data_IF_958284312462
#
_entry.id   IF_958284312462
#
_cell.length_a   1.000
_cell.length_b   1.000
_cell.length_c   1.000
_cell.angle_alpha   90.00
_cell.angle_beta   90.00
_cell.angle_gamma   90.00
#
_symmetry.space_group_name_H-M   'P 1'
#
loop_
_entity.id
_entity.type
_entity.pdbx_description
1 polymer ?
#
# COMPACT_ATOMS: atom_id res chain seq x y z
N UNK A 1 46.71 -29.17 30.70
CA UNK A 1 45.62 -29.83 29.65
C UNK A 1 44.60 -30.33 29.90
N UNK A 2 44.13 -31.44 31.04
CA UNK A 2 43.07 -31.89 32.46
C UNK A 2 41.87 -30.54 32.77
N UNK A 3 42.38 -29.75 33.51
CA UNK A 3 41.69 -28.80 33.66
C UNK A 3 40.67 -27.57 32.49
N UNK A 4 41.66 -27.46 31.79
CA UNK A 4 41.19 -27.07 30.50
C UNK A 4 39.87 -27.17 29.70
N UNK A 5 39.99 -28.65 29.51
CA UNK A 5 38.68 -29.61 29.03
C UNK A 5 38.01 -29.55 29.93
N UNK A 6 37.65 -29.64 31.12
CA UNK A 6 36.43 -29.87 32.24
C UNK A 6 36.23 -28.02 31.91
N UNK A 7 37.02 -27.08 31.88
CA UNK A 7 36.62 -25.70 31.49
C UNK A 7 35.37 -25.51 30.25
N UNK A 8 36.08 -26.40 29.16
CA UNK A 8 35.17 -26.47 28.13
C UNK A 8 33.71 -26.83 28.03
N UNK A 9 34.17 -28.59 28.40
CA UNK A 9 32.70 -29.02 29.06
C UNK A 9 31.15 -28.44 29.42
N UNK A 10 32.10 -27.88 30.69
CA UNK A 10 31.03 -26.93 31.77
C UNK A 10 30.79 -25.71 31.11
N UNK A 11 31.48 -25.07 30.33
CA UNK A 11 30.67 -23.78 29.18
C UNK A 11 29.81 -24.34 28.04
N UNK A 12 30.14 -25.40 27.92
CA UNK A 12 29.50 -25.85 26.83
C UNK A 12 27.81 -26.52 27.13
N UNK A 13 27.99 -27.07 28.38
CA UNK A 13 26.78 -27.77 29.08
C UNK A 13 26.03 -26.05 29.68
N UNK A 14 26.75 -25.72 29.78
CA UNK A 14 25.73 -24.05 30.14
C UNK A 14 25.54 -23.36 29.06
N UNK A 15 25.70 -23.20 28.07
CA UNK A 15 25.54 -22.88 27.00
C UNK A 15 24.33 -23.92 26.45
N UNK A 16 24.31 -25.04 26.09
CA UNK A 16 23.36 -25.79 25.85
C UNK A 16 22.06 -25.69 26.80
N UNK A 17 22.39 -25.75 28.08
CA UNK A 17 20.94 -26.08 29.07
C UNK A 17 20.37 -24.09 28.88
N UNK A 18 21.26 -23.15 28.71
CA UNK A 18 20.79 -21.69 28.37
C UNK A 18 19.71 -21.82 27.29
N UNK A 19 20.31 -22.39 25.86
CA UNK A 19 19.81 -22.59 25.04
C UNK A 19 18.28 -23.45 25.16
N UNK A 20 18.21 -24.78 25.65
CA UNK A 20 17.14 -25.46 25.46
C UNK A 20 16.39 -24.84 26.79
N UNK A 21 16.54 -24.22 27.97
CA UNK A 21 15.80 -22.99 28.66
C UNK A 21 14.75 -21.96 27.41
N UNK A 22 15.74 -21.40 26.81
CA UNK A 22 14.98 -20.10 26.07
C UNK A 22 14.11 -21.10 24.60
N UNK A 23 14.34 -22.11 24.11
CA UNK A 23 13.46 -23.34 23.38
C UNK A 23 12.17 -23.79 23.81
N UNK A 24 11.12 -23.52 23.25
CA UNK A 24 9.80 -23.05 22.94
C UNK A 24 8.69 -23.62 22.41
N UNK A 25 9.27 -24.80 22.00
CA UNK A 25 8.27 -25.38 20.24
C UNK A 25 6.69 -24.87 20.39
N UNK A 26 6.41 -25.57 21.30
CA UNK A 26 4.81 -25.07 21.89
C UNK A 26 4.19 -23.75 22.36
N UNK A 27 4.70 -23.15 22.66
CA UNK A 27 4.44 -21.36 22.61
C UNK A 27 4.95 -21.02 21.54
N UNK A 28 5.79 -21.26 20.29
CA UNK A 28 5.47 -20.88 19.07
C UNK A 28 4.42 -21.39 18.37
N UNK A 29 4.10 -22.51 18.61
CA UNK A 29 2.69 -23.49 17.75
C UNK A 29 1.74 -22.85 18.11
N UNK A 30 1.57 -22.62 19.70
CA UNK A 30 0.46 -21.86 20.27
C UNK A 30 0.15 -20.44 19.84
N UNK A 31 1.26 -19.86 19.35
CA UNK A 31 1.21 -18.20 19.12
C UNK A 31 0.61 -18.27 17.82
N UNK A 32 1.10 -19.45 16.77
CA UNK A 32 0.97 -19.41 15.01
C UNK A 32 -0.40 -19.97 14.93
N UNK A 33 -0.88 -20.76 15.97
CA UNK A 33 -2.42 -21.32 15.61
C UNK A 33 -3.31 -20.27 15.94
N UNK A 34 -3.39 -19.33 16.39
CA UNK A 34 -4.19 -18.16 17.32
C UNK A 34 -4.62 -17.39 15.96
N UNK A 35 -6.07 -17.62 15.54
CA UNK A 35 -6.17 -16.66 14.29
C UNK A 35 -5.87 -15.00 14.02
N UNK A 36 -5.88 -14.70 13.31
CA UNK A 36 -5.53 -13.00 12.83
C UNK A 36 -7.26 -12.86 12.89
N UNK A 37 -6.97 -11.39 13.04
CA UNK A 37 -8.14 -10.78 12.88
C UNK A 37 -9.03 -10.97 11.73
N UNK A 38 -10.43 -10.53 10.91
CA UNK A 38 -10.91 -10.33 9.86
C UNK A 38 -11.11 -12.02 9.02
N UNK A 39 -11.20 -12.78 10.08
CA UNK A 39 -11.29 -14.09 9.25
C UNK A 39 -9.89 -14.27 8.46
N UNK A 40 -8.81 -13.95 8.58
CA UNK A 40 -7.49 -13.96 8.16
C UNK A 40 -6.81 -15.45 8.65
N UNK A 41 -7.79 -16.22 9.83
CA UNK A 41 -7.04 -17.38 10.20
C UNK A 41 -5.59 -17.52 10.33
N UNK A 42 -4.85 -18.34 10.83
CA UNK A 42 -3.84 -18.96 11.83
C UNK A 42 -2.42 -18.35 10.63
N UNK A 43 -1.54 -18.46 11.14
CA UNK A 43 0.10 -17.97 10.24
C UNK A 43 0.14 -19.49 8.74
N UNK A 44 -0.05 -20.24 9.69
CA UNK A 44 -0.07 -21.62 8.49
C UNK A 44 -0.56 -21.63 7.08
N UNK A 45 -1.93 -20.85 7.72
CA UNK A 45 -3.17 -20.75 6.50
C UNK A 45 -2.70 -19.67 5.55
N UNK A 46 -1.54 -18.49 6.04
CA UNK A 46 -1.32 -17.59 5.64
C UNK A 46 -0.56 -18.08 4.15
N UNK A 47 0.36 -18.67 4.34
CA UNK A 47 1.20 -19.03 3.10
C UNK A 47 0.07 -19.93 1.89
N UNK A 48 -0.62 -20.20 2.48
CA UNK A 48 -1.63 -21.32 1.49
C UNK A 48 -2.75 -20.03 0.78
N UNK A 49 -3.01 -18.88 0.93
CA UNK A 49 -3.53 -17.83 0.74
C UNK A 49 -2.83 -17.55 -0.95
N UNK A 50 -1.54 -17.70 -1.21
CA UNK A 50 -0.76 -17.58 -2.40
C UNK A 50 -0.09 -18.10 -3.37
N UNK A 51 -0.77 -18.95 -3.82
CA UNK A 51 -0.40 -20.29 -4.99
C UNK A 51 0.68 -19.74 -6.25
N UNK A 52 1.33 -20.27 -6.60
CA UNK A 52 2.36 -19.86 -7.70
C UNK A 52 1.69 -19.11 -8.67
N UNK A 53 2.17 -18.38 -8.99
CA UNK A 53 1.64 -17.59 -10.66
C UNK A 53 2.84 -17.71 -11.14
N UNK A 54 2.94 -17.70 -13.48
CA UNK A 54 3.31 -17.52 -13.80
C UNK A 54 3.05 -16.50 -14.22
N UNK A 55 3.96 -15.64 -14.76
CA UNK A 55 3.90 -14.41 -15.17
C UNK A 55 3.34 -14.62 -16.78
N UNK A 56 2.82 -14.11 -17.63
CA UNK A 56 2.25 -13.70 -18.71
C UNK A 56 2.77 -12.76 -19.50
N UNK A 57 2.23 -13.18 -20.65
CA UNK A 57 3.14 -12.47 -22.03
C UNK A 57 2.46 -10.70 -21.75
N UNK A 58 1.26 -10.07 -21.45
CA UNK A 58 1.25 -9.29 -20.49
C UNK A 58 2.05 -8.30 -19.65
N UNK A 59 2.34 -8.74 -18.85
CA UNK A 59 3.98 -8.59 -17.72
C UNK A 59 4.87 -8.72 -18.88
N UNK A 60 5.22 -9.25 -19.32
CA UNK A 60 6.64 -8.95 -19.93
C UNK A 60 6.76 -7.87 -21.04
N UNK A 61 5.65 -8.22 -21.61
CA UNK A 61 5.39 -6.15 -22.02
C UNK A 61 5.16 -4.79 -21.74
N UNK A 62 4.59 -4.96 -20.55
CA UNK A 62 4.61 -4.27 -19.59
C UNK A 62 5.80 -3.51 -18.79
N UNK A 63 7.05 -4.49 -18.52
CA UNK A 63 7.74 -4.75 -17.99
C UNK A 63 9.61 -3.54 -19.50
N UNK A 64 8.92 -4.22 -20.57
CA UNK A 64 9.80 -3.55 -21.61
C UNK A 64 9.15 -2.17 -22.10
N UNK A 65 8.24 -1.99 -21.95
CA UNK A 65 7.74 -0.46 -22.17
C UNK A 65 8.39 0.70 -21.08
N UNK A 66 7.62 -0.07 -19.74
CA UNK A 66 7.67 1.13 -18.72
C UNK A 66 9.37 0.92 -17.88
N UNK A 67 10.23 0.06 -18.54
CA UNK A 67 11.93 0.33 -19.06
C UNK A 67 12.55 1.55 -19.82
N UNK A 68 11.79 1.07 -20.86
CA UNK A 68 11.75 2.57 -21.81
C UNK A 68 11.42 3.98 -21.36
N UNK A 69 10.66 3.93 -20.67
CA UNK A 69 10.11 5.49 -19.91
C UNK A 69 11.39 5.90 -19.75
N UNK A 70 12.04 7.29 -20.15
CA UNK A 70 13.14 8.25 -19.59
C UNK A 70 12.81 8.71 -18.19
N UNK A 71 13.98 8.12 -16.77
CA UNK A 71 13.58 8.62 -15.93
C UNK A 71 13.18 10.48 -16.17
N UNK A 72 12.62 11.03 -15.57
CA UNK A 72 11.90 12.44 -16.10
C UNK A 72 11.80 13.05 -14.71
N UNK A 73 12.58 13.74 -13.88
CA UNK A 73 12.72 14.50 -12.66
C UNK A 73 10.93 15.71 -12.78
N UNK A 74 11.01 16.06 -14.07
CA UNK A 74 10.32 17.05 -14.22
C UNK A 74 9.04 16.71 -13.94
N UNK A 75 8.59 15.41 -14.72
CA UNK A 75 7.29 14.40 -14.31
C UNK A 75 7.10 14.37 -13.24
N UNK A 76 7.91 13.95 -11.99
CA UNK A 76 7.75 13.33 -10.86
C UNK A 76 7.48 14.74 -10.35
N UNK A 77 7.83 15.85 -10.92
CA UNK A 77 8.23 16.77 -9.66
C UNK A 77 6.37 17.33 -9.98
N UNK A 78 6.20 17.32 -10.89
CA UNK A 78 4.58 17.72 -12.08
C UNK A 78 3.34 17.14 -11.52
N UNK A 79 3.73 15.84 -11.36
CA UNK A 79 2.97 14.94 -10.51
C UNK A 79 2.78 15.71 -9.07
N UNK A 80 3.69 15.43 -8.25
CA UNK A 80 3.59 15.60 -7.10
C UNK A 80 3.09 16.86 -6.86
N UNK A 81 3.49 17.93 -7.00
CA UNK A 81 3.00 19.50 -7.10
C UNK A 81 1.55 19.29 -7.31
N UNK A 82 1.06 18.42 -8.35
CA UNK A 82 -0.78 18.71 -8.56
C UNK A 82 -1.20 18.03 -7.79
N UNK A 83 -0.76 16.34 -7.13
CA UNK A 83 -1.36 16.25 -5.87
C UNK A 83 -1.72 16.74 -4.63
N UNK A 84 -0.26 17.69 -4.38
CA UNK A 84 -0.17 18.52 -3.22
C UNK A 84 -1.36 19.87 -3.06
N UNK A 85 -1.34 20.26 -4.62
CA UNK A 85 -2.42 21.47 -4.79
C UNK A 85 -3.80 20.88 -4.32
N UNK A 86 -4.60 21.51 -3.40
CA UNK A 86 -5.67 21.78 -3.41
C UNK A 86 -6.47 22.77 -4.06
N UNK A 87 -6.35 22.87 -5.30
CA UNK A 87 -6.90 24.11 -6.25
C UNK A 87 -7.16 23.22 -7.70
N UNK A 88 -8.31 23.33 -7.85
CA UNK A 88 -9.02 22.61 -9.37
C UNK A 88 -8.17 22.89 -10.00
N UNK A 89 -7.16 24.44 -10.73
CA UNK A 89 -6.92 24.76 -12.00
C UNK A 89 -5.56 23.37 -12.04
N UNK A 90 -5.05 23.21 -13.31
CA UNK A 90 -3.84 22.32 -13.60
C UNK A 90 -2.68 23.37 -13.96
N UNK A 91 -1.57 22.88 -13.75
CA UNK A 91 -0.77 23.84 -14.37
C UNK A 91 -0.57 23.31 -15.93
N UNK A 92 0.61 24.35 -16.23
CA UNK A 92 1.42 23.58 -17.83
C UNK A 92 2.35 22.33 -17.60
N UNK A 93 2.19 21.33 -18.08
CA UNK A 93 2.90 20.00 -17.72
C UNK A 93 3.78 20.32 -18.82
N UNK A 94 5.39 19.59 -18.06
CA UNK A 94 5.67 19.33 -18.86
C UNK A 94 6.16 18.45 -20.36
N UNK A 95 7.37 18.32 -21.00
CA UNK A 95 7.46 17.30 -21.82
C UNK A 95 7.25 15.81 -21.58
N UNK A 96 6.11 15.19 -21.96
CA UNK A 96 5.44 14.05 -21.90
C UNK A 96 6.10 12.60 -22.35
N UNK A 97 6.47 11.76 -21.97
CA UNK A 97 7.18 10.55 -22.87
C UNK A 97 5.59 10.30 -23.55
N UNK A 98 5.48 9.27 -24.68
CA UNK A 98 4.72 8.82 -24.91
C UNK A 98 4.57 7.34 -24.21
N UNK A 99 3.52 6.98 -23.62
CA UNK A 99 2.38 6.05 -23.04
C UNK A 99 1.78 5.11 -23.36
N UNK A 100 1.22 5.68 -24.21
CA UNK A 100 -0.03 4.83 -25.58
C UNK A 100 -0.21 3.36 -25.46
N UNK A 101 1.19 2.85 -25.81
CA UNK A 101 1.77 1.45 -25.53
C UNK A 101 0.79 0.93 -23.87
N UNK A 102 1.75 1.69 -22.88
CA UNK A 102 1.52 1.54 -21.73
C UNK A 102 -0.33 1.31 -21.48
N UNK A 103 -0.93 2.38 -21.72
CA UNK A 103 -2.03 3.02 -21.55
C UNK A 103 -3.19 1.50 -22.03
N UNK A 104 -2.59 1.02 -23.40
CA UNK A 104 -3.57 0.10 -24.38
C UNK A 104 -3.44 -1.18 -23.94
N UNK A 105 -2.31 -1.35 -23.53
CA UNK A 105 -2.12 -2.57 -22.78
C UNK A 105 -3.10 -2.96 -21.30
N UNK A 106 -2.78 -1.97 -20.36
CA UNK A 106 -3.13 -2.36 -19.25
C UNK A 106 -4.86 -2.05 -19.64
N UNK A 107 -5.55 -1.24 -20.58
CA UNK A 107 -6.75 -1.19 -20.81
C UNK A 107 -7.29 -2.39 -20.94
N UNK A 108 -6.38 -3.53 -21.90
CA UNK A 108 -6.94 -4.45 -23.15
C UNK A 108 -7.03 -6.11 -22.07
N UNK A 109 -5.89 -6.05 -21.41
CA UNK A 109 -5.43 -7.51 -20.49
C UNK A 109 -5.00 -7.24 -19.80
N UNK A 110 -5.35 -7.95 -18.86
CA UNK A 110 -5.23 -8.40 -17.27
C UNK A 110 -3.32 -8.84 -16.85
N UNK A 111 -2.77 -7.81 -16.27
CA UNK A 111 -1.32 -8.31 -16.29
C UNK A 111 -0.97 -9.24 -14.83
N UNK A 112 -0.50 -10.58 -15.04
CA UNK A 112 -0.23 -11.36 -14.24
C UNK A 112 1.37 -11.34 -13.87
N UNK A 113 1.63 -11.24 -12.52
CA UNK A 113 3.61 -11.06 -12.62
C UNK A 113 3.71 -12.66 -12.12
N UNK A 114 4.55 -12.85 -12.23
CA UNK A 114 5.62 -14.35 -11.38
C UNK A 114 5.29 -14.27 -10.15
N UNK A 115 5.22 -15.41 -9.54
CA UNK A 115 5.17 -15.46 -8.10
C UNK A 115 5.34 -16.68 -7.72
N UNK A 116 6.60 -16.71 -7.22
CA UNK A 116 7.01 -18.50 -6.26
C UNK A 116 6.06 -18.96 -5.37
N UNK A 117 6.63 -19.97 -5.09
CA UNK A 117 5.70 -20.77 -3.65
C UNK A 117 6.54 -20.62 -2.42
N UNK A 118 5.88 -20.23 -1.63
CA UNK A 118 6.14 -20.17 -0.36
C UNK A 118 6.52 -19.39 0.58
N UNK A 119 7.73 -18.81 1.45
CA UNK A 119 7.50 -17.38 2.18
C UNK A 119 9.06 -17.09 1.96
N UNK A 120 9.26 -15.57 1.30
CA UNK A 120 10.31 -15.09 0.93
C UNK A 120 10.34 -14.14 -0.21
N UNK A 121 10.99 -13.00 -0.66
CA UNK A 121 10.56 -12.02 -1.11
C UNK A 121 11.29 -12.42 -2.86
N UNK A 122 11.34 -12.56 -3.85
CA UNK A 122 12.48 -12.66 -5.07
C UNK A 122 13.23 -11.28 -5.26
N UNK A 123 14.10 -11.62 -5.30
CA UNK A 123 15.48 -10.18 -5.41
C UNK A 123 15.10 -8.80 -6.25
N UNK A 124 13.91 -9.43 -7.77
CA UNK A 124 13.66 -8.18 -8.35
C UNK A 124 12.32 -7.51 -7.92
N UNK A 125 11.86 -7.61 -6.38
CA UNK A 125 10.81 -6.61 -6.01
C UNK A 125 10.83 -4.86 -6.17
N UNK A 126 11.87 -4.61 -5.54
CA UNK A 126 12.24 -3.72 -5.54
C UNK A 126 12.03 -2.75 -7.06
N UNK A 127 12.96 -3.39 -7.92
CA UNK A 127 12.65 -2.86 -9.22
C UNK A 127 11.68 -3.15 -10.10
N UNK A 128 10.70 -4.00 -9.64
CA UNK A 128 9.46 -4.38 -10.49
C UNK A 128 8.79 -3.09 -9.82
N UNK A 129 8.99 -2.35 -8.59
CA UNK A 129 7.96 -1.58 -7.53
C UNK A 129 8.29 -0.20 -7.93
N UNK A 130 9.54 -0.14 -8.62
CA UNK A 130 10.06 1.61 -8.94
C UNK A 130 9.88 1.15 -10.15
N UNK A 131 9.59 0.33 -11.48
CA UNK A 131 8.78 0.48 -12.75
C UNK A 131 7.73 0.57 -12.81
N UNK A 132 6.79 0.08 -11.46
CA UNK A 132 5.32 -0.07 -11.45
C UNK A 132 5.46 1.69 -11.37
N UNK A 133 5.51 2.49 -10.35
CA UNK A 133 5.55 3.58 -9.70
C UNK A 133 5.85 5.00 -10.97
N UNK A 134 7.07 4.03 -11.82
CA UNK A 134 7.54 5.31 -12.85
C UNK A 134 5.97 5.73 -14.13
N UNK A 135 5.61 3.70 -14.05
CA UNK A 135 4.85 3.96 -15.58
C UNK A 135 3.46 4.44 -14.95
N UNK A 136 3.29 4.75 -13.79
CA UNK A 136 1.72 5.44 -12.62
C UNK A 136 1.98 6.62 -12.77
N UNK A 137 3.12 7.19 -12.70
CA UNK A 137 3.45 8.80 -12.75
C UNK A 137 3.01 9.36 -14.07
N UNK A 138 3.95 8.39 -14.92
CA UNK A 138 3.62 8.79 -16.51
C UNK A 138 2.38 9.12 -17.06
N UNK A 139 1.21 8.41 -16.43
CA UNK A 139 -0.18 7.81 -17.07
C UNK A 139 -0.41 8.94 -16.01
N UNK A 140 -0.47 9.11 -14.84
CA UNK A 140 -1.29 10.33 -13.93
C UNK A 140 -0.84 12.00 -14.83
N UNK A 141 0.59 12.02 -14.87
CA UNK A 141 1.16 13.01 -15.60
C UNK A 141 0.52 13.40 -17.37
N UNK A 142 0.18 12.08 -18.21
CA UNK A 142 -0.93 12.28 -19.25
C UNK A 142 -2.24 12.75 -18.74
N UNK A 143 -3.15 12.29 -17.37
CA UNK A 143 -4.07 12.15 -17.36
C UNK A 143 -4.60 13.84 -16.98
N UNK A 144 -3.62 14.78 -16.13
CA UNK A 144 -3.47 16.06 -15.88
C UNK A 144 -3.28 16.40 -16.99
N UNK A 145 -2.45 16.66 -18.05
CA UNK A 145 -2.53 17.44 -18.94
C UNK A 145 -3.42 17.33 -19.88
N UNK A 146 -3.95 16.20 -20.43
CA UNK A 146 -5.27 15.64 -20.84
C UNK A 146 -6.69 16.46 -20.17
N UNK A 147 -6.78 16.49 -19.25
CA UNK A 147 -7.61 17.25 -18.55
C UNK A 147 -7.52 18.63 -18.14
N UNK A 148 -6.35 19.13 -18.10
CA UNK A 148 -6.26 20.12 -18.34
C UNK A 148 -6.65 21.10 -19.45
N UNK A 149 -7.00 20.15 -20.69
CA UNK A 149 -7.55 20.66 -22.00
C UNK A 149 -9.08 20.53 -22.38
N UNK A 150 -9.74 20.02 -21.12
CA UNK A 150 -11.35 19.46 -20.60
C UNK A 150 -11.10 18.12 -21.28
N UNK A 151 -10.01 17.24 -21.95
CA UNK A 151 -10.22 16.37 -22.86
C UNK A 151 -10.60 14.66 -21.84
N UNK A 152 -11.81 14.36 -22.24
CA UNK A 152 -12.88 12.93 -21.31
C UNK A 152 -11.60 11.87 -21.18
N UNK A 153 -10.85 11.65 -22.62
CA UNK A 153 -9.86 10.73 -22.41
C UNK A 153 -8.39 10.54 -21.10
N UNK A 154 -8.59 11.91 -20.36
CA UNK A 154 -8.11 11.95 -19.10
C UNK A 154 -8.26 10.17 -17.86
N UNK A 155 -9.49 10.43 -18.08
CA UNK A 155 -9.89 9.09 -17.32
C UNK A 155 -9.46 7.82 -17.94
N UNK A 156 -8.99 7.68 -18.78
CA UNK A 156 -8.45 6.10 -19.59
C UNK A 156 -6.79 5.87 -18.81
N UNK A 157 -6.39 7.34 -18.70
CA UNK A 157 -5.24 6.67 -18.16
C UNK A 157 -5.08 6.64 -16.54
N UNK A 158 -6.34 7.50 -16.07
CA UNK A 158 -5.60 7.11 -14.36
C UNK A 158 -6.79 5.43 -14.30
N UNK A 159 -7.61 5.31 -15.38
CA UNK A 159 -8.17 3.70 -15.35
C UNK A 159 -7.13 2.42 -15.47
N UNK A 160 -6.02 2.93 -16.14
CA UNK A 160 -4.89 2.44 -16.56
C UNK A 160 -3.98 1.81 -15.37
N UNK A 161 -3.82 3.20 -14.70
CA UNK A 161 -2.91 3.00 -13.40
C UNK A 161 -4.11 2.18 -12.24
N UNK A 162 -5.34 2.49 -12.30
CA UNK A 162 -5.99 1.70 -11.60
C UNK A 162 -5.93 0.27 -11.88
N UNK A 163 -5.73 -0.47 -13.28
CA UNK A 163 -5.75 -1.67 -13.60
C UNK A 163 -3.98 -1.81 -13.06
N UNK A 164 -2.74 -1.20 -13.29
CA UNK A 164 -1.46 -1.43 -13.10
C UNK A 164 -1.97 -1.34 -11.31
N UNK A 165 -2.48 -1.17 -10.72
CA UNK A 165 -2.38 -1.53 -8.99
C UNK A 165 -3.38 -2.41 -8.89
N UNK A 166 -4.15 -2.91 -9.65
CA UNK A 166 -4.72 -4.36 -9.15
C UNK A 166 -3.74 -5.06 -9.54
N UNK A 167 -2.97 -4.77 -9.96
CA UNK A 167 -1.99 -6.11 -10.75
C UNK A 167 -0.94 -6.64 -9.32
N UNK A 168 -1.36 -6.10 -8.33
CA UNK A 168 -0.42 -6.35 -7.02
C UNK A 168 -1.75 -6.93 -6.58
N UNK A 169 -2.68 -7.16 -6.53
CA UNK A 169 -4.02 -7.45 -5.91
C UNK A 169 -3.20 -9.20 -5.57
N UNK A 170 -4.04 -9.40 -4.28
CA UNK A 170 -3.43 -10.52 -3.90
C UNK A 170 -1.84 -11.01 -3.52
N UNK A 171 -0.79 -9.94 -3.75
CA UNK A 171 0.36 -10.19 -3.62
C UNK A 171 0.72 -9.96 -1.96
N UNK A 172 1.02 -11.09 -1.55
CA UNK A 172 1.87 -11.62 -0.03
C UNK A 172 2.81 -10.22 0.37
N UNK A 173 3.64 -9.34 -0.35
CA UNK A 173 4.52 -8.59 0.31
C UNK A 173 4.29 -7.44 0.74
N UNK A 174 4.56 -6.86 1.46
CA UNK A 174 3.72 -5.16 2.38
C UNK A 174 4.67 -4.45 0.99
N UNK A 175 5.29 -4.62 0.81
CA UNK A 175 6.08 -3.72 -0.52
C UNK A 175 5.48 -3.77 -1.65
N UNK A 176 4.76 -4.42 -2.30
CA UNK A 176 3.77 -4.57 -3.26
C UNK A 176 2.08 -3.87 -3.19
N UNK A 177 2.40 -4.04 -2.02
CA UNK A 177 0.57 -3.85 -1.21
C UNK A 177 0.84 -1.83 -1.17
N UNK A 178 1.86 -1.61 -0.40
CA UNK A 178 2.39 -0.11 -0.30
C UNK A 178 2.35 0.34 -1.81
N UNK A 179 2.82 -0.31 -3.09
CA UNK A 179 2.96 0.42 -4.43
C UNK A 179 1.73 0.50 -4.54
N UNK A 180 0.50 -0.49 -4.20
CA UNK A 180 -0.75 -0.61 -5.49
C UNK A 180 -1.14 0.68 -4.43
N UNK A 181 -1.46 0.92 -3.01
CA UNK A 181 -2.01 1.95 -2.20
C UNK A 181 -1.50 3.32 -2.82
N UNK A 182 0.09 3.55 -3.20
CA UNK A 182 0.74 4.44 -3.59
C UNK A 182 -0.61 5.22 -5.50
N UNK A 183 -0.50 3.98 -6.19
CA UNK A 183 -1.17 4.48 -7.12
C UNK A 183 -2.48 4.62 -7.14
N UNK A 184 -3.36 4.05 -5.99
CA UNK A 184 -4.71 4.61 -5.95
C UNK A 184 -4.71 5.88 -5.37
N UNK A 185 -3.64 6.25 -4.36
CA UNK A 185 -3.71 7.84 -3.69
C UNK A 185 -3.28 8.47 -4.55
N UNK A 186 -2.26 8.09 -5.99
CA UNK A 186 -2.35 9.21 -7.16
C UNK A 186 -3.22 9.56 -7.51
N UNK A 187 -3.96 8.21 -8.22
CA UNK A 187 -5.62 8.53 -8.94
C UNK A 187 -6.57 9.18 -8.34
N UNK A 188 -6.77 8.78 -6.79
CA UNK A 188 -7.47 9.81 -6.17
C UNK A 188 -7.08 11.30 -5.99
N UNK A 189 -5.91 11.26 -5.66
CA UNK A 189 -5.80 12.79 -5.49
C UNK A 189 -5.96 14.12 -7.03
N UNK A 190 -5.53 13.22 -7.82
CA UNK A 190 -6.14 13.99 -9.30
C UNK A 190 -7.75 13.96 -10.10
N UNK A 191 -8.33 12.60 -9.26
CA UNK A 191 -9.58 12.11 -10.05
C UNK A 191 -10.51 13.94 -9.70
N UNK A 192 -10.49 13.93 -8.84
CA UNK A 192 -11.68 15.58 -8.23
C UNK A 192 -11.04 16.41 -9.60
N UNK A 193 -10.00 16.35 -10.07
CA UNK A 193 -9.81 17.58 -11.27
C UNK A 193 -10.03 16.88 -12.76
N UNK A 194 -10.39 16.01 -12.56
CA UNK A 194 -10.76 15.43 -14.12
C UNK A 194 -11.78 16.15 -14.61
N UNK A 195 -12.34 15.91 -16.48
CA UNK A 195 -13.50 16.13 -16.75
C UNK A 195 -14.57 15.53 -16.56
N UNK A 196 -16.01 16.09 -16.24
CA UNK A 196 -17.28 15.57 -15.84
C UNK A 196 -17.66 14.70 -16.99
N UNK A 197 -18.50 13.70 -16.97
CA UNK A 197 -18.71 13.07 -16.05
C UNK A 197 -17.67 11.84 -15.48
N UNK A 198 -17.61 11.44 -14.05
CA UNK A 198 -17.22 11.17 -13.46
C UNK A 198 -17.04 8.95 -13.88
N UNK A 199 -16.57 8.44 -14.19
CA UNK A 199 -16.57 7.03 -15.08
C UNK A 199 -16.62 5.95 -13.79
N UNK A 200 -17.96 5.04 -14.11
CA UNK A 200 -18.12 4.02 -12.67
C UNK A 200 -17.25 3.44 -12.21
N UNK A 201 -15.80 2.56 -12.79
CA UNK A 201 -14.92 2.24 -12.11
C UNK A 201 -14.00 3.18 -11.02
N UNK A 202 -14.15 4.30 -11.44
CA UNK A 202 -14.03 5.04 -10.07
C UNK A 202 -14.46 4.83 -8.81
N UNK A 203 -15.65 4.32 -8.95
CA UNK A 203 -16.81 3.63 -7.80
C UNK A 203 -16.15 2.64 -7.37
N UNK A 204 -15.37 1.88 -7.98
CA UNK A 204 -14.56 0.47 -7.96
C UNK A 204 -13.69 0.65 -6.90
N UNK A 205 -12.90 1.90 -7.32
CA UNK A 205 -11.68 2.33 -6.60
C UNK A 205 -11.74 2.76 -5.37
N UNK A 206 -13.15 3.75 -5.14
CA UNK A 206 -13.53 4.42 -4.03
C UNK A 206 -13.87 3.08 -3.19
N UNK A 207 -14.86 1.93 -3.39
CA UNK A 207 -15.29 0.99 -2.76
C UNK A 207 -14.35 0.16 -1.85
N UNK A 208 -12.83 -0.21 -2.32
CA UNK A 208 -12.40 -0.80 -2.00
C UNK A 208 -11.63 -0.89 -0.55
N UNK A 209 -11.38 -2.19 -0.03
CA UNK A 209 -10.68 -2.31 1.37
C UNK A 209 -9.34 -2.31 1.29
N UNK A 210 -8.58 -0.97 1.40
CA UNK A 210 -7.06 -0.98 1.53
C UNK A 210 -6.46 -0.81 2.62
N UNK A 211 -7.10 -1.51 3.63
CA UNK A 211 -6.87 -1.80 4.87
C UNK A 211 -6.49 -3.38 4.98
N UNK A 212 -7.32 -4.07 4.66
CA UNK A 212 -7.09 -5.76 4.50
C UNK A 212 -5.91 -5.93 3.76
N UNK A 213 -5.95 -5.68 2.81
CA UNK A 213 -4.28 -6.42 2.06
C UNK A 213 -3.50 -6.14 2.77
N UNK A 214 -3.24 -4.85 3.42
CA UNK A 214 -2.10 -4.54 3.93
C UNK A 214 -1.86 -5.39 4.89
N UNK A 215 -2.55 -5.85 5.96
CA UNK A 215 -3.40 -6.78 7.18
C UNK A 215 -3.04 -8.24 6.87
N UNK A 216 -3.20 -8.69 5.27
CA UNK A 216 -2.69 -10.01 5.22
C UNK A 216 -1.61 -10.13 4.53
N UNK A 217 -0.62 -8.89 4.01
CA UNK A 217 0.78 -8.96 3.88
C UNK A 217 1.32 -8.76 5.19
N UNK A 218 1.10 -7.86 6.06
CA UNK A 218 1.45 -8.09 7.83
C UNK A 218 1.84 -9.86 7.87
N UNK A 219 0.45 -10.27 8.48
CA UNK A 219 0.45 -11.83 8.76
C UNK A 219 1.48 -12.69 7.62
N UNK A 220 1.60 -12.52 6.39
CA UNK A 220 2.39 -12.79 5.01
C UNK A 220 4.12 -13.01 6.12
N UNK A 221 4.07 -11.58 6.24
CA UNK A 221 5.74 -11.36 6.57
C UNK A 221 6.06 -12.07 8.01
N UNK A 222 4.84 -12.01 8.82
CA UNK A 222 5.02 -12.94 10.58
C UNK A 222 5.12 -14.54 10.17
N UNK A 223 4.22 -14.95 8.93
CA UNK A 223 4.62 -16.46 8.47
C UNK A 223 5.97 -16.40 8.30
N UNK A 224 6.63 -15.62 7.67
CA UNK A 224 8.18 -15.37 6.63
C UNK A 224 9.04 -15.62 8.09
N UNK A 225 9.01 -14.32 9.22
CA UNK A 225 10.41 -14.89 9.74
C UNK A 225 10.01 -16.12 10.80
N UNK A 226 8.32 -16.61 10.58
CA UNK A 226 7.91 -17.80 11.81
C UNK A 226 8.64 -18.70 11.46
N UNK A 227 8.78 -18.94 9.89
CA UNK A 227 9.16 -20.01 9.42
C UNK A 227 10.99 -20.23 9.00
N UNK A 228 11.31 -18.96 8.94
CA UNK A 228 12.89 -18.94 8.16
C UNK A 228 14.22 -18.95 9.12
N UNK A 229 15.04 -19.26 8.72
CA UNK A 229 16.57 -19.61 9.06
C UNK A 229 16.67 -19.57 10.72
N UNK A 230 17.24 -18.98 11.34
CA UNK A 230 17.90 -19.32 12.85
C UNK A 230 16.23 -19.15 13.67
N UNK A 231 15.59 -19.13 13.20
CA UNK A 231 13.90 -18.31 13.98
C UNK A 231 13.21 -19.80 13.92
N UNK A 232 13.13 -20.81 12.99
CA UNK A 232 13.03 -22.43 12.74
C UNK A 232 13.95 -22.78 13.59
N UNK A 233 15.56 -22.87 13.58
CA UNK A 233 16.02 -23.56 14.53
C UNK A 233 16.06 -23.27 16.24
N UNK A 234 15.95 -22.11 16.32
CA UNK A 234 15.53 -21.80 18.07
C UNK A 234 14.24 -21.43 18.26
N UNK A 235 13.30 -21.78 18.06
CA UNK A 235 11.80 -21.55 18.43
C UNK A 235 11.86 -20.88 20.15
N UNK A 236 12.38 -19.84 19.88
CA UNK A 236 11.97 -19.41 21.78
C UNK A 236 10.74 -18.78 22.07
N UNK A 237 10.78 -18.43 23.48
CA UNK A 237 9.92 -17.65 23.79
C UNK A 237 9.36 -16.40 23.47
N UNK A 238 10.73 -15.89 22.91
CA UNK A 238 10.62 -14.42 21.82
C UNK A 238 10.39 -13.87 21.06
N UNK A 239 10.20 -15.53 20.18
CA UNK A 239 9.47 -15.33 18.93
C UNK A 239 8.04 -15.84 19.00
N UNK A 240 7.66 -16.65 20.14
CA UNK A 240 6.03 -16.80 20.35
C UNK A 240 5.60 -15.15 20.64
N UNK A 241 6.26 -14.63 21.51
CA UNK A 241 6.22 -13.26 21.97
C UNK A 241 5.85 -11.94 20.86
N UNK A 242 6.78 -12.32 20.40
CA UNK A 242 6.75 -11.59 18.85
C UNK A 242 5.68 -11.60 17.73
N UNK A 243 5.13 -12.87 17.60
CA UNK A 243 3.83 -13.67 16.71
C UNK A 243 2.96 -12.90 17.25
N UNK A 244 2.54 -12.88 18.93
CA UNK A 244 1.30 -12.38 19.43
C UNK A 244 1.34 -10.79 19.52
N UNK A 245 2.49 -10.43 19.87
CA UNK A 245 2.61 -8.99 19.37
C UNK A 245 2.44 -8.18 17.76
N UNK A 246 2.99 -8.95 17.22
CA UNK A 246 2.48 -8.68 15.62
C UNK A 246 0.68 -8.65 15.54
N UNK A 247 0.31 -9.82 16.11
CA UNK A 247 -1.21 -10.23 16.08
C UNK A 247 -2.45 -9.01 16.77
N UNK A 248 -1.53 -8.78 17.62
CA UNK A 248 -2.38 -8.06 18.71
C UNK A 248 -2.43 -6.42 17.72
N UNK A 249 -1.05 -6.16 17.21
CA UNK A 249 -1.65 -5.26 16.40
C UNK A 249 -2.12 -5.15 15.59
N UNK A 250 -2.34 -6.41 14.23
CA UNK A 250 -3.63 -6.33 13.27
C UNK A 250 -4.36 -6.26 13.68
N UNK A 251 -5.09 -7.03 15.33
CA UNK A 251 -6.32 -6.83 16.00
C UNK A 251 -6.65 -5.42 16.18
N UNK A 252 -5.39 -4.68 16.57
CA UNK A 252 -6.24 -3.01 17.09
C UNK A 252 -6.16 -2.26 15.48
N UNK A 253 -5.30 -2.43 14.26
CA UNK A 253 -5.63 -1.72 12.95
C UNK A 253 -6.96 -2.20 12.78
N UNK A 254 -7.61 -3.75 12.58
CA UNK A 254 -8.82 -4.03 12.16
C UNK A 254 -10.05 -3.07 12.42
N UNK A 255 -10.11 -3.22 13.83
CA UNK A 255 -10.77 -2.47 14.72
C UNK A 255 -10.67 -0.31 14.32
N UNK A 256 -9.92 -0.37 14.15
CA UNK A 256 -9.57 1.09 14.01
C UNK A 256 -10.60 2.26 12.78
N UNK A 257 -11.48 3.03 13.60
CA UNK A 257 -12.17 3.81 12.73
C UNK A 257 -11.65 5.17 12.19
N UNK A 258 -10.48 5.16 13.06
CA UNK A 258 -9.72 6.59 13.20
C UNK A 258 -8.97 7.06 11.85
N UNK A 259 -8.25 7.91 11.17
CA UNK A 259 -7.86 7.93 10.16
C UNK A 259 -6.40 8.46 10.65
N UNK A 260 -6.34 9.49 11.55
CA UNK A 260 -5.11 9.90 12.31
C UNK A 260 -4.59 8.50 13.18
N UNK A 261 -3.80 8.00 12.72
CA UNK A 261 -3.57 6.98 13.31
C UNK A 261 -1.53 6.87 13.98
N UNK A 262 -1.41 6.18 15.09
CA UNK A 262 -0.04 6.25 15.50
C UNK A 262 -0.06 4.78 15.82
N UNK A 263 0.32 3.90 14.82
CA UNK A 263 0.75 2.23 14.98
C UNK A 263 2.09 1.89 15.42
N UNK A 264 1.85 1.33 16.15
CA UNK A 264 3.29 0.77 17.18
C UNK A 264 3.90 0.35 16.00
N UNK A 265 5.40 -0.01 16.88
CA UNK A 265 6.59 -0.80 15.82
C UNK A 265 6.52 -1.97 15.85
N UNK A 266 6.65 -2.59 14.84
CA UNK A 266 6.82 -4.31 15.34
C UNK A 266 8.35 -4.74 15.81
N UNK A 267 8.20 -5.89 16.66
CA UNK A 267 9.68 -6.33 16.84
C UNK A 267 10.95 -6.80 15.63
N UNK A 268 10.82 -6.68 14.78
CA UNK A 268 11.37 -6.72 13.37
C UNK A 268 12.18 -5.13 13.57
N UNK A 269 11.64 -4.31 13.84
CA UNK A 269 12.42 -3.26 14.11
C UNK A 269 12.25 -2.05 12.60
N UNK A 270 11.14 -3.07 11.51
CA UNK A 270 10.71 -2.15 10.38
C UNK A 270 9.56 -1.40 10.91
N UNK A 271 9.70 -0.02 11.19
CA UNK A 271 8.60 1.11 11.12
C UNK A 271 7.95 0.86 10.01
N UNK A 272 6.90 0.78 10.30
CA UNK A 272 5.30 0.85 9.41
C UNK A 272 4.40 1.80 9.63
N UNK A 273 4.70 2.79 10.37
CA UNK A 273 3.65 4.17 11.28
C UNK A 273 3.07 4.23 9.88
N UNK A 274 4.30 5.42 9.09
CA UNK A 274 4.23 5.60 7.60
C UNK A 274 2.99 4.79 6.77
N UNK A 275 3.63 3.72 6.69
CA UNK A 275 2.45 2.84 5.94
C UNK A 275 0.73 2.95 6.33
N UNK A 276 0.91 2.55 7.46
CA UNK A 276 -0.42 2.96 8.00
C UNK A 276 -1.21 3.80 8.44
N UNK A 277 -0.30 5.12 8.49
CA UNK A 277 -0.96 6.55 8.75
C UNK A 277 -1.43 6.72 7.25
N UNK A 278 -0.61 6.23 5.94
CA UNK A 278 -1.20 6.24 4.84
C UNK A 278 -2.41 5.85 4.67
N UNK A 279 -2.48 4.50 4.75
CA UNK A 279 -3.79 3.39 4.63
C UNK A 279 -4.90 4.27 5.25
N UNK A 280 -5.00 4.46 6.41
CA UNK A 280 -6.19 5.18 6.82
C UNK A 280 -6.47 6.34 6.77
N UNK A 281 -5.21 7.64 6.78
CA UNK A 281 -5.79 8.70 6.09
C UNK A 281 -6.23 8.71 4.54
N UNK A 282 -6.18 7.72 3.81
CA UNK A 282 -6.60 7.56 2.43
C UNK A 282 -8.59 7.16 2.59
N UNK A 283 -8.82 7.03 3.60
CA UNK A 283 -10.30 7.03 3.71
C UNK A 283 -10.67 8.34 3.45
N UNK A 284 -10.11 9.35 4.26
CA UNK A 284 -10.75 10.77 4.34
C UNK A 284 -10.34 11.69 3.05
N UNK A 285 -9.15 10.55 2.15
CA UNK A 285 -8.63 11.19 0.72
C UNK A 285 -9.76 11.17 0.09
N UNK A 286 -10.55 9.85 -0.12
CA UNK A 286 -11.51 8.93 -0.98
C UNK A 286 -12.75 9.96 -0.64
N UNK A 287 -12.94 10.27 0.12
CA UNK A 287 -14.40 10.85 0.74
C UNK A 287 -14.08 12.78 0.32
N UNK A 288 -12.68 12.86 0.60
CA UNK A 288 -12.49 14.20 -0.09
C UNK A 288 -13.09 14.23 -1.92
N UNK A 289 -12.18 13.23 -2.49
CA UNK A 289 -12.55 13.45 -3.76
C UNK A 289 -13.80 13.03 -4.06
N UNK A 290 -14.48 12.10 -3.65
CA UNK A 290 -16.06 11.71 -3.94
C UNK A 290 -16.73 13.14 -3.74
N UNK A 291 -16.34 14.39 -2.24
CA UNK A 291 -17.19 15.39 -2.44
C UNK A 291 -16.97 16.63 -3.26
N UNK A 292 -15.81 16.11 -3.59
CA UNK A 292 -15.52 17.47 -4.36
C UNK A 292 -16.11 17.11 -6.02
N UNK A 293 -16.19 15.84 -6.33
CA UNK A 293 -16.95 16.01 -7.67
C UNK A 293 -18.14 15.94 -7.05
N UNK A 294 -19.20 15.50 -6.66
CA UNK A 294 -20.71 15.97 -6.05
C UNK A 294 -20.69 17.21 -6.46
N UNK A 295 -19.54 18.77 -5.23
CA UNK A 295 -19.68 19.72 -5.65
C UNK A 295 -19.85 20.24 -6.78
N UNK A 296 -19.19 19.72 -7.72
CA UNK A 296 -18.53 19.35 -9.47
C UNK A 296 -20.31 19.68 -10.11
N UNK A 297 -20.81 18.47 -9.57
CA UNK A 297 -21.50 18.16 -10.28
C UNK A 297 -23.24 18.93 -9.48
N UNK A 298 -22.79 19.83 -9.05
CA UNK A 298 -24.34 20.72 -8.39
C UNK A 298 -24.76 20.05 -7.34
N UNK A 299 -24.55 18.64 -6.81
CA UNK A 299 -25.13 17.82 -5.76
C UNK A 299 -24.47 18.34 -4.39
N UNK A 300 -25.35 18.26 -3.25
CA UNK A 300 -25.13 18.47 -1.78
C UNK A 300 -23.71 17.30 -1.64
N UNK A 301 -23.08 17.70 -0.60
CA UNK A 301 -22.25 17.47 -0.27
C UNK A 301 -22.58 15.60 0.86
N UNK A 302 -21.78 14.84 1.41
CA UNK A 302 -22.30 14.07 2.19
C UNK A 302 -21.26 14.47 3.55
N UNK A 303 -21.63 15.40 4.29
CA UNK A 303 -20.85 15.39 5.50
C UNK A 303 -20.50 14.64 6.58
N UNK A 304 -20.93 13.48 6.80
CA UNK A 304 -20.25 12.24 7.56
C UNK A 304 -19.42 12.24 6.93
N UNK A 305 -18.29 11.72 7.81
CA UNK A 305 -17.09 10.57 7.29
C UNK A 305 -17.14 9.28 7.92
N UNK A 306 -16.40 8.46 7.05
CA UNK A 306 -16.04 6.63 7.77
C UNK A 306 -14.85 7.28 9.04
N UNK A 307 -14.30 8.64 8.94
CA UNK A 307 -13.55 8.04 9.71
C UNK A 307 -14.08 9.38 11.30
N UNK A 308 -13.72 8.25 12.25
CA UNK A 308 -14.25 8.77 13.46
C UNK A 308 -13.76 9.66 14.39
N UNK A 309 -12.83 10.79 13.39
CA UNK A 309 -11.99 11.68 13.89
C UNK A 309 -12.84 13.23 13.30
N UNK A 310 -13.63 13.35 12.62
CA UNK A 310 -14.14 14.51 11.68
C UNK A 310 -15.10 14.05 11.06
N UNK A 311 -15.48 15.26 10.00
CA UNK A 311 -16.56 15.12 8.92
C UNK A 311 -16.46 16.10 8.08
N UNK A 312 -16.96 16.30 6.71
CA UNK A 312 -16.52 17.44 5.83
C UNK A 312 -17.48 18.40 5.92
N UNK A 313 -17.02 19.64 5.42
CA UNK A 313 -17.77 20.56 5.52
C UNK A 313 -17.45 21.59 4.16
N UNK A 314 -18.60 22.20 3.62
CA UNK A 314 -18.46 22.92 2.75
C UNK A 314 -18.88 24.24 2.73
N UNK A 315 -18.32 25.81 2.46
CA UNK A 315 -18.32 27.08 2.54
C UNK A 315 -19.36 27.59 1.54
N UNK A 316 -19.41 26.81 -0.08
CA UNK A 316 -19.48 27.29 -1.19
C UNK A 316 -18.76 27.44 -2.17
N UNK A 317 -17.43 27.77 -1.59
CA UNK A 317 -15.93 27.19 -2.81
C UNK A 317 -15.12 26.23 -2.12
N UNK A 318 -14.59 26.30 -0.84
CA UNK A 318 -13.57 24.87 -0.06
C UNK A 318 -14.99 24.20 0.34
N UNK A 319 -13.89 22.87 0.06
CA UNK A 319 -14.43 21.59 0.94
C UNK A 319 -13.24 21.48 1.84
N UNK A 320 -13.42 21.21 2.90
CA UNK A 320 -12.57 21.09 3.99
C UNK A 320 -12.92 19.54 4.89
N UNK A 321 -12.30 19.20 5.69
CA UNK A 321 -11.98 18.26 6.81
C UNK A 321 -12.05 19.42 8.34
N UNK A 322 -12.94 18.85 9.09
CA UNK A 322 -12.73 19.34 10.10
C UNK A 322 -11.86 19.16 11.18
N UNK A 323 -11.01 18.79 11.01
CA UNK A 323 -9.71 18.43 11.71
C UNK A 323 -8.69 18.25 10.81
N UNK A 324 -7.67 18.62 11.53
CA UNK A 324 -6.16 17.94 10.68
C UNK A 324 -5.85 16.78 11.07
N UNK A 325 -5.70 16.04 9.99
CA UNK A 325 -4.64 14.58 10.08
C UNK A 325 -3.13 14.45 9.82
N UNK A 326 -3.06 13.64 10.49
CA UNK A 326 -0.97 14.52 10.83
C UNK A 326 -0.88 13.73 9.16
N UNK A 327 0.17 14.40 8.84
CA UNK A 327 0.92 13.75 7.38
C UNK A 327 2.40 13.18 7.47
N UNK A 328 2.39 11.74 7.30
CA UNK A 328 3.85 10.93 7.55
C UNK A 328 4.73 11.90 6.94
N UNK A 329 5.30 12.79 7.16
CA UNK A 329 7.09 13.16 6.09
C UNK A 329 7.46 12.42 5.72
N UNK A 330 7.84 11.85 4.77
CA UNK A 330 8.32 12.57 3.80
C UNK A 330 6.99 13.24 2.65
N UNK A 331 6.06 12.21 3.04
CA UNK A 331 4.93 11.82 2.29
C UNK A 331 4.11 13.09 1.97
N UNK A 332 4.19 13.54 0.53
CA UNK A 332 3.51 14.88 0.15
C UNK A 332 2.00 15.00 0.03
N UNK A 333 0.74 14.42 0.51
CA UNK A 333 0.00 13.83 0.35
C UNK A 333 -1.20 14.74 -0.26
N UNK A 334 -2.38 14.13 -0.79
CA UNK A 334 -3.79 15.07 -0.73
C UNK A 334 -3.70 16.09 -0.03
N UNK A 335 -3.99 17.49 -0.05
CA UNK A 335 -4.57 18.53 1.12
C UNK A 335 -6.15 17.65 1.43
N UNK A 336 -6.69 17.98 2.65
CA UNK A 336 -8.02 17.76 3.19
C UNK A 336 -8.58 19.08 3.43
N UNK A 337 -8.06 20.19 1.96
CA UNK A 337 -8.93 21.30 1.98
C UNK A 337 -8.60 21.63 0.20
N UNK A 338 -10.35 21.38 -0.56
CA UNK A 338 -9.62 21.42 -1.21
C UNK A 338 -11.04 22.78 -2.11
N UNK A 339 -9.98 23.94 -2.89
CA UNK A 339 -10.86 24.81 -3.65
C UNK A 339 -11.69 23.97 -4.94
N UNK A 340 -12.69 23.81 -4.87
CA UNK A 340 -13.80 23.05 -5.67
C UNK A 340 -14.30 23.82 -7.08
N UNK A 341 -14.80 25.38 -6.65
CA UNK A 341 -14.76 26.53 -7.02
C UNK A 341 -14.04 27.22 -7.78
N UNK A 342 -13.53 27.95 -8.35
CA UNK A 342 -12.80 28.82 -8.81
C UNK A 342 -12.74 30.71 -8.04
#
# INVERSE_FOLDING_TARGET
MKKAAVIVVVAIALIAWVVLWFRNDDAVATSASRSWPGEMGPLDAAAERWPKLQANEASVKLTAFANALPKNEAVDDFVEREITRGELTIDAPPTLPDISAIRELLLREPVVWERENGIGGGDDMNARRTMQLTAARALVASALAKARSNNPAAWDDLHAVWNLARTLDGHPQLMAQTAALSMARMINAVAWKMPLPAPAWLGEMQERDNVRPLLEAFQYQTASYAKDGWAAVFRTRWLAASIDHDRLIAEELFNLTRCDVDAPMNELGTDLTSVWRRAFRYRAEREATANALRVREGKAIETGSRCSDGGWMFDGTTLRFSREIATSAPDRPMPLVLRVKP
#
